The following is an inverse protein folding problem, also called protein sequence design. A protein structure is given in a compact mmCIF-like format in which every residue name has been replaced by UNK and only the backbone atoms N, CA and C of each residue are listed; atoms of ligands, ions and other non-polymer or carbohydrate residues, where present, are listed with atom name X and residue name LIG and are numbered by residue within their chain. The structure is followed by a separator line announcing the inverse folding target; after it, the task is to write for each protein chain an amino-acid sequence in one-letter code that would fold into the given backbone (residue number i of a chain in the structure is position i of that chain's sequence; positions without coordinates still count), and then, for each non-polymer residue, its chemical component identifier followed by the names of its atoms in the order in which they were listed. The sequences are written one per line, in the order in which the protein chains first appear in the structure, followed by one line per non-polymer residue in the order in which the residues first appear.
data_IF_098954722871
#
_entry.id   IF_098954722871
#
_cell.length_a   1.000
_cell.length_b   1.000
_cell.length_c   1.000
_cell.angle_alpha   90.00
_cell.angle_beta   90.00
_cell.angle_gamma   90.00
#
_symmetry.space_group_name_H-M   'P 1'
#
loop_
_entity.id
_entity.type
_entity.pdbx_description
1 polymer ?
#
# COMPACT_ATOMS: atom_id res chain seq x y z
N UNK A 1 27.87 4.45 10.95
CA UNK A 1 27.16 5.05 10.68
C UNK A 1 26.27 4.35 9.38
N UNK A 2 25.17 3.60 10.10
CA UNK A 2 23.93 2.84 9.76
C UNK A 2 23.24 3.12 8.15
N UNK A 3 23.50 2.20 7.53
CA UNK A 3 22.63 2.33 6.20
C UNK A 3 20.77 2.32 6.96
N UNK A 4 20.04 3.64 6.23
CA UNK A 4 19.03 3.56 6.59
C UNK A 4 18.27 3.05 5.65
N UNK A 5 18.70 2.05 4.75
CA UNK A 5 17.72 1.28 3.79
C UNK A 5 16.33 1.02 3.88
N UNK A 6 15.04 1.72 3.28
CA UNK A 6 13.83 0.67 3.84
C UNK A 6 13.69 -0.78 3.32
N UNK A 7 13.98 -1.32 4.36
CA UNK A 7 13.73 -2.77 4.07
C UNK A 7 12.03 -3.25 3.70
N UNK A 8 11.97 -3.63 2.44
CA UNK A 8 10.26 -3.66 2.15
C UNK A 8 10.32 -5.40 2.48
N UNK A 9 8.87 -5.39 2.53
CA UNK A 9 8.56 -6.70 3.06
C UNK A 9 8.71 -7.72 1.74
N UNK A 10 9.26 -9.09 1.81
CA UNK A 10 9.10 -9.85 0.69
C UNK A 10 8.03 -10.21 0.42
N UNK A 11 7.69 -10.65 -1.29
CA UNK A 11 6.73 -10.68 -1.91
C UNK A 11 6.35 -12.17 -1.81
N UNK A 12 5.10 -13.00 -1.35
CA UNK A 12 4.64 -13.95 -1.81
C UNK A 12 4.55 -14.50 -3.13
N UNK A 13 4.72 -15.83 -3.46
CA UNK A 13 4.92 -16.23 -4.85
C UNK A 13 3.64 -15.94 -5.51
N UNK A 14 2.79 -16.06 -4.84
CA UNK A 14 1.53 -16.32 -5.87
C UNK A 14 1.32 -14.61 -5.83
N UNK A 15 1.28 -13.47 -5.42
CA UNK A 15 0.97 -12.10 -5.75
C UNK A 15 2.29 -11.79 -6.55
N UNK A 16 3.58 -12.15 -7.03
CA UNK A 16 4.45 -11.94 -7.61
C UNK A 16 3.94 -12.04 -9.35
N UNK A 17 3.13 -13.13 -9.22
CA UNK A 17 2.10 -13.45 -10.97
C UNK A 17 1.08 -12.88 -11.09
N UNK A 18 0.92 -12.04 -10.47
CA UNK A 18 -0.56 -10.68 -10.57
C UNK A 18 0.37 -9.83 -11.07
N UNK A 19 -0.12 -9.65 -12.59
CA UNK A 19 0.45 -8.28 -13.51
C UNK A 19 0.35 -6.78 -12.87
N UNK A 20 -1.39 -6.19 -12.43
CA UNK A 20 -1.35 -5.31 -11.49
C UNK A 20 -0.95 -5.36 -10.19
N UNK A 21 -0.63 -6.03 -9.85
CA UNK A 21 0.31 -6.33 -8.28
C UNK A 21 1.44 -5.58 -9.09
N UNK A 22 2.18 -6.24 -10.15
CA UNK A 22 3.45 -5.87 -10.33
C UNK A 22 4.10 -4.36 -10.68
N UNK A 23 3.12 -4.03 -11.54
CA UNK A 23 3.27 -2.81 -11.66
C UNK A 23 2.77 -1.86 -10.74
N UNK A 24 1.90 -1.69 -9.98
CA UNK A 24 1.89 -1.07 -8.46
C UNK A 24 2.63 -1.14 -7.96
N UNK A 25 3.72 -2.52 -7.86
CA UNK A 25 4.39 -2.41 -6.61
C UNK A 25 5.41 -1.92 -6.89
N UNK A 26 6.18 -2.09 -7.89
CA UNK A 26 7.58 -1.08 -9.29
C UNK A 26 6.84 0.13 -8.95
N UNK A 27 6.31 0.79 -8.91
CA UNK A 27 5.43 2.08 -8.61
C UNK A 27 6.18 2.43 -7.49
N UNK A 28 5.91 1.64 -6.51
CA UNK A 28 5.64 1.92 -4.99
C UNK A 28 7.04 1.91 -4.74
N UNK A 29 7.89 0.73 -5.03
CA UNK A 29 9.58 0.61 -5.21
C UNK A 29 10.10 1.60 -5.24
N UNK A 30 10.11 2.92 -6.67
CA UNK A 30 10.36 4.10 -6.95
C UNK A 30 10.13 4.83 -6.19
N UNK A 31 8.94 4.76 -5.65
CA UNK A 31 8.16 5.70 -5.52
C UNK A 31 9.47 5.76 -3.41
N UNK A 32 9.30 5.08 -3.23
CA UNK A 32 10.23 4.66 -1.37
C UNK A 32 11.53 5.07 -1.56
N UNK A 33 12.11 4.33 -2.67
CA UNK A 33 13.30 5.04 -3.18
C UNK A 33 13.84 5.78 -3.43
N UNK A 34 13.10 6.95 -4.29
CA UNK A 34 13.34 8.45 -4.12
C UNK A 34 12.67 9.19 -2.73
N UNK A 35 11.80 8.76 -1.85
CA UNK A 35 11.52 9.65 -0.40
C UNK A 35 12.76 9.09 0.28
N UNK A 36 13.53 8.06 0.26
CA UNK A 36 14.22 7.84 0.99
C UNK A 36 15.27 8.89 1.55
N UNK A 37 15.51 9.64 0.71
CA UNK A 37 16.47 11.05 0.97
C UNK A 37 15.73 12.22 1.90
N UNK A 38 14.42 11.85 2.55
CA UNK A 38 13.58 13.01 3.07
C UNK A 38 13.22 12.09 4.34
N UNK A 39 13.65 11.59 5.10
CA UNK A 39 13.81 10.80 6.39
C UNK A 39 12.60 10.38 7.09
N UNK A 40 12.13 10.05 6.59
CA UNK A 40 10.54 10.00 7.03
C UNK A 40 10.80 8.23 8.39
N UNK A 41 11.84 7.54 8.31
CA UNK A 41 12.18 6.98 9.30
C UNK A 41 11.11 5.70 9.40
N UNK A 42 9.90 5.41 8.81
CA UNK A 42 9.32 3.94 8.94
C UNK A 42 10.08 3.11 8.09
N UNK A 43 9.97 2.09 9.31
CA UNK A 43 11.03 0.51 9.05
C UNK A 43 9.10 -0.82 8.96
N UNK A 44 9.04 -0.96 7.74
CA UNK A 44 8.21 -2.26 7.58
C UNK A 44 9.31 -3.09 8.85
N UNK A 45 8.75 -4.18 9.17
CA UNK A 45 9.34 -5.13 10.39
C UNK A 45 9.99 -5.76 9.02
N UNK A 46 11.34 -5.71 9.71
CA UNK A 46 12.72 -6.97 8.58
C UNK A 46 12.06 -8.62 8.83
N UNK A 47 11.65 -8.82 8.06
CA UNK A 47 11.49 -10.40 7.81
C UNK A 47 9.49 -10.64 7.58
N UNK A 48 8.99 -9.43 7.65
CA UNK A 48 7.56 -9.52 7.12
C UNK A 48 7.27 -10.06 5.67
N UNK A 49 6.28 -11.05 5.48
CA UNK A 49 5.85 -11.30 3.92
C UNK A 49 4.75 -10.54 3.56
N UNK A 50 4.54 -10.19 2.62
CA UNK A 50 3.27 -9.62 1.74
C UNK A 50 2.57 -10.50 1.85
N UNK A 51 1.68 -10.88 2.12
CA UNK A 51 0.25 -12.16 2.10
C UNK A 51 -1.00 -11.42 1.35
N UNK A 52 -1.20 -10.06 1.29
CA UNK A 52 -2.28 -9.86 0.41
C UNK A 52 -2.18 -8.61 -0.42
N UNK A 53 -2.72 -8.79 -1.78
CA UNK A 53 -2.84 -7.59 -2.63
C UNK A 53 -4.46 -7.46 -2.84
N UNK A 54 -4.50 -5.81 -2.54
CA UNK A 54 -6.07 -5.23 -2.87
C UNK A 54 -5.52 -4.12 -4.20
N UNK A 55 -6.46 -4.46 -5.01
CA UNK A 55 -6.58 -3.37 -6.18
C UNK A 55 -7.94 -2.74 -5.46
N UNK A 56 -7.57 -1.47 -5.57
CA UNK A 56 -8.91 -0.79 -4.81
C UNK A 56 -8.80 0.48 -6.15
N UNK A 57 -8.22 0.70 -6.78
CA UNK A 57 -8.38 1.64 -7.55
C UNK A 57 -9.42 2.51 -8.09
N UNK A 58 -10.72 1.34 -8.66
CA UNK A 58 -11.96 1.40 -9.06
C UNK A 58 -12.83 1.46 -7.58
N UNK A 59 -12.91 1.17 -7.11
CA UNK A 59 -13.68 1.10 -5.78
C UNK A 59 -13.48 2.31 -4.84
N UNK A 60 -15.12 3.12 -4.86
CA UNK A 60 -15.45 4.17 -3.93
C UNK A 60 -15.27 3.48 -2.22
N UNK A 61 -14.64 4.23 -1.23
CA UNK A 61 -15.24 4.08 -0.04
C UNK A 61 -16.92 3.41 0.28
N UNK A 62 -16.92 2.69 1.23
CA UNK A 62 -16.35 2.12 1.91
C UNK A 62 -15.69 0.73 1.64
N UNK A 63 -15.86 0.23 0.10
CA UNK A 63 -15.00 -1.35 -0.19
C UNK A 63 -13.91 -1.37 -0.16
N UNK A 64 -13.04 -0.59 -0.31
CA UNK A 64 -11.34 -1.00 0.21
C UNK A 64 -10.92 -0.90 1.43
N UNK A 65 -11.92 -0.17 2.79
CA UNK A 65 -11.86 -0.38 3.87
C UNK A 65 -12.21 -2.12 4.55
N UNK A 66 -13.31 -2.47 3.81
CA UNK A 66 -13.88 -3.32 4.12
C UNK A 66 -12.93 -4.78 3.36
N UNK A 67 -12.28 -4.64 2.08
CA UNK A 67 -11.98 -5.72 1.48
C UNK A 67 -10.37 -5.35 3.00
N UNK A 68 -9.48 -4.97 3.33
CA UNK A 68 -9.16 -4.73 3.84
C UNK A 68 -9.25 -5.37 5.60
N UNK A 69 -10.08 -4.96 6.21
CA UNK A 69 -10.50 -5.92 7.21
C UNK A 69 -10.91 -7.34 6.66
N UNK A 70 -10.87 -7.81 5.68
CA UNK A 70 -11.63 -9.18 5.22
C UNK A 70 -9.73 -10.05 5.21
N UNK A 71 -8.72 -9.17 4.35
CA UNK A 71 -7.56 -9.38 4.11
C UNK A 71 -7.04 -9.53 5.78
N UNK A 72 -6.96 -8.38 6.49
CA UNK A 72 -5.85 -8.79 7.75
C UNK A 72 -6.60 -10.03 8.35
N UNK A 73 -7.97 -10.08 8.51
CA UNK A 73 -8.53 -11.61 9.39
C UNK A 73 -7.21 -12.68 9.25
N UNK A 74 -6.71 -13.07 7.84
CA UNK A 74 -6.07 -14.44 7.51
C UNK A 74 -4.85 -13.90 7.49
N UNK A 75 -4.12 -12.73 7.62
CA UNK A 75 -2.53 -11.99 7.69
C UNK A 75 -2.00 -12.72 8.76
N UNK A 76 -0.91 -12.89 8.78
CA UNK A 76 0.04 -13.54 10.26
C UNK A 76 0.18 -12.18 10.88
N UNK A 77 0.39 -11.95 12.29
CA UNK A 77 0.92 -10.73 13.00
C UNK A 77 2.62 -10.28 12.28
N UNK A 78 2.48 -9.47 12.37
CA UNK A 78 4.25 -9.10 11.68
C UNK A 78 4.13 -9.13 10.11
N UNK A 79 3.14 -9.84 9.21
CA UNK A 79 3.18 -9.52 8.03
C UNK A 79 2.06 -8.61 7.55
N UNK A 80 2.05 -8.37 6.25
CA UNK A 80 1.33 -7.33 5.58
C UNK A 80 0.75 -7.29 4.71
N UNK A 81 -0.13 -6.19 4.11
CA UNK A 81 -0.96 -6.42 3.18
C UNK A 81 -0.95 -5.08 2.52
N UNK A 82 -0.89 -4.89 1.32
CA UNK A 82 -0.80 -4.33 0.54
C UNK A 82 -2.01 -4.15 -0.22
N UNK A 83 -2.79 -2.46 -0.03
CA UNK A 83 -3.50 -1.71 -0.79
C UNK A 83 -3.16 -0.44 -1.95
N UNK A 84 -4.21 -0.77 -3.04
CA UNK A 84 -4.21 0.78 -3.52
C UNK A 84 -5.66 1.30 -3.88
N UNK A 85 -5.47 2.82 -3.75
CA UNK A 85 -6.49 3.29 -3.84
C UNK A 85 -6.41 4.64 -4.81
N UNK A 86 -7.68 5.41 -5.43
CA UNK A 86 -7.73 6.49 -6.03
C UNK A 86 -8.42 7.54 -5.47
N UNK A 87 -9.36 7.28 -4.08
CA UNK A 87 -9.94 8.09 -3.38
C UNK A 87 -9.45 8.44 -2.20
N UNK A 88 -9.29 9.86 -1.90
CA UNK A 88 -8.52 10.34 -0.57
C UNK A 88 -9.45 9.73 0.24
N UNK A 89 -10.91 9.51 0.25
CA UNK A 89 -11.40 9.38 1.82
C UNK A 89 -11.45 7.92 1.91
N UNK A 90 -10.75 7.18 1.35
CA UNK A 90 -10.31 5.58 1.69
C UNK A 90 -9.37 5.75 2.25
N UNK A 91 -8.02 6.77 1.70
CA UNK A 91 -6.81 6.46 2.69
C UNK A 91 -7.16 7.19 4.47
N UNK A 92 -7.98 8.23 4.36
CA UNK A 92 -8.96 8.83 5.31
C UNK A 92 -9.37 7.94 6.22
N UNK A 93 -9.88 7.10 6.07
CA UNK A 93 -10.54 5.86 6.79
C UNK A 93 -9.81 5.07 7.01
N UNK A 94 -9.15 4.23 6.06
CA UNK A 94 -8.15 2.81 6.41
C UNK A 94 -6.73 3.83 7.37
N UNK A 95 -6.71 4.92 7.08
CA UNK A 95 -5.54 5.18 7.84
C UNK A 95 -6.25 5.44 9.24
N UNK A 96 -7.84 5.96 9.72
CA UNK A 96 -8.41 6.11 10.86
C UNK A 96 -8.33 4.54 11.63
N UNK A 97 -8.83 3.77 10.87
CA UNK A 97 -8.84 2.26 10.97
C UNK A 97 -7.28 1.53 11.64
N UNK A 98 -6.53 1.95 11.03
CA UNK A 98 -5.09 1.33 11.56
C UNK A 98 -4.72 1.88 12.15
N UNK A 99 -4.60 3.02 12.80
CA UNK A 99 -4.64 3.68 13.97
C UNK A 99 -5.02 3.33 14.76
N UNK A 100 -6.82 3.11 15.02
CA UNK A 100 -7.53 2.77 15.96
C UNK A 100 -7.39 1.15 16.14
N UNK A 101 -7.11 0.11 15.41
CA UNK A 101 -6.85 -0.99 15.65
C UNK A 101 -5.50 -1.41 15.56
N UNK A 102 -4.25 -0.18 16.22
CA UNK A 102 -2.74 -0.47 16.62
C UNK A 102 -1.83 -1.16 15.26
N UNK A 103 -2.71 -1.29 14.17
CA UNK A 103 -1.71 -1.83 12.98
C UNK A 103 -0.51 -0.83 12.43
N UNK A 104 0.48 -1.02 11.88
CA UNK A 104 1.26 -0.38 11.42
C UNK A 104 0.51 0.37 9.97
N UNK A 105 0.91 1.54 9.54
CA UNK A 105 0.74 1.66 8.30
C UNK A 105 1.77 2.70 7.56
N UNK A 106 1.96 2.40 6.12
CA UNK A 106 2.58 3.25 5.23
C UNK A 106 1.95 3.68 4.01
N UNK A 107 2.17 5.09 4.11
CA UNK A 107 1.58 5.61 2.15
C UNK A 107 2.45 6.53 1.69
N UNK A 108 2.24 6.03 0.53
CA UNK A 108 2.95 6.50 -0.95
C UNK A 108 1.57 7.02 -1.78
N UNK A 109 2.32 7.92 -2.59
CA UNK A 109 1.59 8.56 -3.57
C UNK A 109 1.88 8.50 -5.02
N UNK A 110 1.72 7.85 -6.28
CA UNK A 110 2.35 8.21 -7.50
C UNK A 110 1.47 9.10 -8.34
N UNK A 111 1.78 9.12 -9.68
CA UNK A 111 1.21 9.52 -10.95
C UNK A 111 0.11 7.98 -11.13
N UNK A 112 -1.33 8.09 -11.08
CA UNK A 112 -1.54 7.09 -12.30
C UNK A 112 -0.67 7.00 -13.68
N UNK A 113 -0.25 5.88 -14.06
CA UNK A 113 0.62 5.00 -15.14
C UNK A 113 -0.45 5.32 -16.71
N UNK A 114 -1.86 5.09 -15.58
CA UNK A 114 -3.11 4.36 -16.94
C UNK A 114 -3.51 5.54 -17.11
N UNK A 115 -4.07 6.11 -18.38
CA UNK A 115 -4.61 6.94 -18.70
C UNK A 115 -6.05 7.32 -18.80
N UNK A 116 -6.61 5.66 -18.46
CA UNK A 116 -8.02 4.65 -17.77
C UNK A 116 -9.04 5.65 -16.86
N UNK A 117 -7.69 5.36 -15.87
CA UNK A 117 -8.58 5.91 -14.77
C UNK A 117 -8.35 7.70 -14.76
N UNK A 118 -8.00 8.15 -15.46
CA UNK A 118 -8.46 9.44 -15.60
C UNK A 118 -10.06 9.68 -15.55
N UNK A 119 -10.87 9.80 -14.81
CA UNK A 119 -12.36 10.73 -15.26
C UNK A 119 -12.26 12.15 -15.39
N UNK A 120 -12.61 12.53 -16.43
CA UNK A 120 -12.36 14.01 -17.21
C UNK A 120 -11.69 14.78 -17.06
N UNK A 121 -10.55 14.40 -18.03
CA UNK A 121 -9.72 15.11 -19.01
C UNK A 121 -8.46 16.16 -18.78
N UNK A 122 -8.95 16.39 -17.36
CA UNK A 122 -7.50 17.34 -17.01
C UNK A 122 -6.58 17.21 -15.29
N UNK A 123 -6.86 15.88 -15.21
CA UNK A 123 -5.57 15.54 -14.05
C UNK A 123 -5.08 14.45 -14.00
N UNK A 124 -3.63 14.15 -13.99
CA UNK A 124 -3.02 12.63 -13.06
C UNK A 124 -4.06 12.34 -12.13
N UNK A 125 -4.34 10.59 -12.33
CA UNK A 125 -5.01 10.39 -11.53
C UNK A 125 -3.96 10.36 -10.09
N UNK A 126 -4.16 10.10 -8.89
CA UNK A 126 -2.74 9.96 -8.31
C UNK A 126 -3.20 8.22 -7.57
N UNK A 127 -2.26 7.47 -7.66
CA UNK A 127 -2.72 6.19 -7.01
C UNK A 127 -1.92 6.50 -5.69
N UNK A 128 -2.98 6.16 -4.28
CA UNK A 128 -2.57 5.88 -3.21
C UNK A 128 -2.04 4.40 -2.76
N UNK A 129 -0.99 4.26 -2.21
CA UNK A 129 -0.15 2.91 -2.07
C UNK A 129 -0.32 3.10 -0.73
N UNK A 130 -1.04 1.69 0.04
CA UNK A 130 -1.02 1.73 1.32
C UNK A 130 -0.39 0.18 2.09
N UNK A 131 1.01 0.41 2.94
CA UNK A 131 1.07 -1.15 2.94
C UNK A 131 0.50 -0.88 4.50
N UNK A 132 -0.40 -1.53 4.77
CA UNK A 132 -0.41 -1.94 6.35
C UNK A 132 0.42 -3.02 6.85
N UNK A 133 0.92 -3.28 8.09
CA UNK A 133 1.30 -4.00 8.64
C UNK A 133 0.36 -4.69 9.82
N UNK A 134 -0.21 -5.62 9.77
CA UNK A 134 -0.58 -6.66 11.28
C UNK A 134 0.17 -6.61 11.98
N UNK A 135 -0.21 -5.89 13.13
CA UNK A 135 -0.16 -6.16 14.57
C UNK A 135 -0.67 -6.68 15.19
N UNK A 136 -0.27 -7.48 16.58
CA UNK A 136 -0.78 -7.87 17.64
C UNK A 136 -0.29 -7.71 18.27
#
# INVERSE_FOLDING_TARGET
MTDQTANLPSVADALAKQTDFAQDWQALEHALTADAVHGSGLRAPTGAVLQHYIDGKTMACPLPLLKLKIALKTTACGDCVYLTATDPNSEHDIGAFCRMAGHGLLIAHTPASDATLAHNGQNAATIIHLLITKNC
#
